data_IF_040727168687
#
_entry.id   IF_040727168687
#
_cell.length_a   1.000
_cell.length_b   1.000
_cell.length_c   1.000
_cell.angle_alpha   90.00
_cell.angle_beta   90.00
_cell.angle_gamma   90.00
#
_symmetry.space_group_name_H-M   'P 1'
#
loop_
_entity.id
_entity.type
_entity.pdbx_description
1 polymer ?
#
# COMPACT_ATOMS: atom_id res chain seq x y z
N UNK A 1 -10.43 29.39 -31.92
CA UNK A 1 -10.09 29.14 -30.27
C UNK A 1 -10.94 27.18 -30.70
N UNK A 2 -12.10 27.39 -30.56
CA UNK A 2 -13.00 26.51 -30.34
C UNK A 2 -12.54 25.00 -31.41
N UNK A 3 -12.04 25.70 -32.79
CA UNK A 3 -11.96 24.28 -33.75
C UNK A 3 -10.12 23.83 -33.27
N UNK A 4 -9.72 24.49 -32.47
CA UNK A 4 -8.22 24.62 -31.91
C UNK A 4 -8.08 23.43 -30.68
N UNK A 5 -9.42 23.72 -29.85
CA UNK A 5 -9.31 22.96 -28.65
C UNK A 5 -9.93 21.46 -29.24
N UNK A 6 -10.58 21.50 -30.27
CA UNK A 6 -11.55 20.12 -30.95
C UNK A 6 -10.43 19.30 -31.53
N UNK A 7 -9.45 20.50 -32.60
CA UNK A 7 -8.36 19.19 -33.05
C UNK A 7 -7.56 18.83 -31.88
N UNK A 8 -7.08 19.67 -30.54
CA UNK A 8 -6.09 19.34 -29.73
C UNK A 8 -6.83 17.98 -28.74
N UNK A 9 -8.12 18.09 -28.40
CA UNK A 9 -8.99 17.10 -27.53
C UNK A 9 -8.92 15.74 -28.95
N UNK A 10 -8.93 15.82 -29.46
CA UNK A 10 -8.78 14.46 -30.70
C UNK A 10 -7.11 13.78 -30.70
N UNK A 11 -6.38 14.67 -31.29
CA UNK A 11 -4.98 14.76 -30.84
C UNK A 11 -5.01 13.48 -29.55
N UNK A 12 -5.05 14.61 -28.52
CA UNK A 12 -4.92 13.46 -27.18
C UNK A 12 -5.77 12.36 -26.59
N UNK A 13 -6.59 11.35 -27.93
CA UNK A 13 -7.37 10.71 -27.59
C UNK A 13 -6.59 9.99 -28.43
N UNK A 14 -6.07 10.53 -30.12
CA UNK A 14 -5.24 9.65 -30.52
C UNK A 14 -3.89 8.68 -30.21
N UNK A 15 -3.16 10.16 -29.28
CA UNK A 15 -1.85 10.00 -28.58
C UNK A 15 -2.07 8.94 -27.24
N UNK A 16 -3.13 8.32 -26.77
CA UNK A 16 -3.37 7.48 -25.76
C UNK A 16 -3.71 6.39 -26.75
N UNK A 17 -4.42 6.31 -27.42
CA UNK A 17 -5.09 4.80 -28.21
C UNK A 17 -3.91 4.14 -28.67
N UNK A 18 -3.04 4.86 -29.13
CA UNK A 18 -1.45 4.75 -29.76
C UNK A 18 -0.78 3.46 -29.06
N UNK A 19 -0.78 3.83 -27.57
CA UNK A 19 -0.15 3.31 -26.88
C UNK A 19 -1.03 1.65 -26.32
N UNK A 20 -1.79 1.05 -26.99
CA UNK A 20 -2.08 -0.24 -26.80
C UNK A 20 -2.18 -0.84 -27.99
N UNK A 21 -2.25 -0.14 -29.35
CA UNK A 21 -2.49 -0.25 -30.57
C UNK A 21 -1.32 -0.72 -31.62
N UNK A 22 -1.40 -1.94 -32.16
CA UNK A 22 -0.66 -2.43 -33.47
C UNK A 22 -0.32 -1.28 -34.26
N UNK A 23 -0.77 -0.41 -34.36
CA UNK A 23 -0.88 0.61 -35.82
C UNK A 23 -0.57 1.69 -34.96
N UNK A 24 0.19 1.59 -33.58
CA UNK A 24 0.66 2.99 -33.11
C UNK A 24 1.31 4.09 -33.58
N UNK A 25 1.93 3.88 -34.91
CA UNK A 25 2.71 4.99 -35.08
C UNK A 25 1.53 5.85 -36.46
N UNK A 26 0.73 5.44 -37.08
CA UNK A 26 -0.54 5.73 -37.74
C UNK A 26 -1.05 6.90 -36.96
N UNK A 27 -1.16 6.49 -35.76
CA UNK A 27 -2.28 6.66 -34.45
C UNK A 27 -1.32 8.38 -34.13
N UNK A 28 0.01 8.11 -33.97
CA UNK A 28 0.78 9.18 -33.71
C UNK A 28 1.24 10.32 -34.15
N UNK A 29 1.25 9.71 -35.80
CA UNK A 29 1.36 10.93 -36.80
C UNK A 29 0.27 11.51 -37.00
N UNK A 30 -1.32 11.34 -37.00
CA UNK A 30 -2.53 11.87 -36.54
C UNK A 30 -2.92 12.56 -35.85
N UNK A 31 -2.03 12.71 -34.28
CA UNK A 31 -1.91 13.08 -33.74
C UNK A 31 -1.54 14.34 -33.81
N UNK A 32 -0.06 14.08 -34.06
CA UNK A 32 0.80 15.12 -34.38
C UNK A 32 0.58 16.15 -35.20
N UNK A 33 -0.38 16.21 -36.34
CA UNK A 33 -0.78 16.81 -37.00
C UNK A 33 -2.14 17.52 -36.49
N UNK A 34 -2.91 17.13 -35.73
CA UNK A 34 -4.05 17.74 -35.22
C UNK A 34 -3.29 18.64 -33.91
N UNK A 35 -1.96 18.35 -33.54
CA UNK A 35 -1.76 18.97 -32.23
C UNK A 35 -1.06 20.42 -33.11
N UNK A 36 -0.23 20.49 -34.31
CA UNK A 36 0.11 21.24 -34.89
C UNK A 36 -0.99 22.53 -35.53
N UNK A 37 -1.62 21.43 -35.65
CA UNK A 37 -3.22 22.58 -36.20
C UNK A 37 -3.73 23.40 -35.36
N UNK A 38 -3.85 23.05 -34.22
CA UNK A 38 -4.60 23.15 -32.35
C UNK A 38 -3.00 24.45 -32.45
N UNK A 39 -2.09 24.22 -32.27
CA UNK A 39 -0.71 24.98 -31.92
C UNK A 39 -0.96 26.24 -33.08
N UNK A 40 -1.07 26.12 -34.20
CA UNK A 40 -0.84 27.19 -35.33
C UNK A 40 -2.16 27.92 -35.10
N UNK A 41 -3.34 27.46 -34.97
CA UNK A 41 -4.30 28.56 -34.53
C UNK A 41 -4.87 29.24 -33.56
N UNK A 42 -3.39 28.84 -31.97
CA UNK A 42 -3.87 29.52 -30.76
C UNK A 42 -2.34 30.65 -31.28
N UNK A 43 -1.08 30.47 -31.74
CA UNK A 43 -0.17 31.39 -32.30
C UNK A 43 -1.23 32.36 -33.22
N UNK A 44 -1.63 31.81 -34.04
CA UNK A 44 -2.77 32.91 -34.92
C UNK A 44 -3.56 34.34 -33.96
N UNK A 45 -4.17 33.30 -33.26
CA UNK A 45 -5.04 34.33 -32.22
C UNK A 45 -4.27 35.03 -31.16
N UNK A 46 -3.02 34.86 -31.50
CA UNK A 46 -2.11 35.60 -30.14
C UNK A 46 -1.79 35.10 -28.83
N UNK A 47 -1.88 33.57 -28.48
CA UNK A 47 -2.33 32.99 -27.72
C UNK A 47 -0.99 31.98 -27.64
N UNK A 48 0.64 32.48 -27.59
CA UNK A 48 1.56 32.16 -27.48
C UNK A 48 1.30 30.95 -25.92
N UNK A 49 1.23 31.26 -25.31
CA UNK A 49 0.67 30.23 -23.62
C UNK A 49 -0.21 28.78 -23.86
N UNK A 50 -1.14 29.14 -24.33
CA UNK A 50 -1.91 28.44 -25.00
C UNK A 50 -1.00 27.41 -26.04
N UNK A 51 -0.74 27.52 -27.46
CA UNK A 51 0.09 26.88 -28.22
C UNK A 51 1.08 26.52 -27.57
N UNK A 52 1.85 26.98 -26.45
CA UNK A 52 2.68 25.70 -26.13
C UNK A 52 2.19 25.09 -25.22
N UNK A 53 0.83 25.03 -24.62
CA UNK A 53 0.57 24.39 -23.36
C UNK A 53 -0.39 22.85 -23.98
N UNK A 54 -0.89 23.28 -25.88
CA UNK A 54 -1.39 21.87 -26.48
C UNK A 54 -0.39 21.13 -26.91
N UNK A 55 0.43 21.35 -27.04
CA UNK A 55 2.00 20.92 -27.67
C UNK A 55 2.93 20.11 -26.28
N UNK A 56 3.05 21.07 -25.25
CA UNK A 56 3.34 20.22 -23.90
C UNK A 56 2.24 18.85 -23.06
N UNK A 57 0.96 19.07 -23.58
CA UNK A 57 0.23 18.10 -23.21
C UNK A 57 0.02 16.90 -23.99
N UNK A 58 0.90 16.98 -25.52
CA UNK A 58 1.25 15.98 -26.31
C UNK A 58 2.47 15.25 -25.71
N UNK A 59 3.36 15.73 -25.47
CA UNK A 59 4.76 15.61 -25.53
C UNK A 59 4.79 14.74 -24.27
N UNK A 60 4.50 15.48 -22.71
CA UNK A 60 4.31 14.77 -21.67
C UNK A 60 3.61 13.01 -21.93
N UNK A 61 2.43 12.60 -22.67
CA UNK A 61 1.96 11.44 -23.35
C UNK A 61 2.80 10.58 -24.16
N UNK A 62 4.17 10.93 -24.68
CA UNK A 62 4.81 10.40 -25.99
C UNK A 62 5.64 9.53 -25.05
N UNK A 63 6.21 8.98 -23.90
CA UNK A 63 7.29 9.17 -23.29
C UNK A 63 7.20 7.28 -23.70
N UNK A 64 7.54 6.77 -24.53
CA UNK A 64 7.89 5.28 -24.42
C UNK A 64 8.55 4.80 -25.64
N UNK A 65 8.77 5.48 -26.91
CA UNK A 65 8.97 4.24 -27.74
C UNK A 65 9.95 4.91 -28.91
N UNK A 66 10.20 4.26 -29.67
CA UNK A 66 10.75 4.92 -31.03
C UNK A 66 10.01 5.42 -32.34
N UNK A 67 8.79 4.86 -32.55
CA UNK A 67 7.53 6.04 -33.22
C UNK A 67 7.55 7.36 -32.64
N UNK A 68 7.40 7.44 -30.90
CA UNK A 68 7.06 8.91 -30.72
C UNK A 68 8.67 9.19 -30.48
N UNK A 69 9.58 9.10 -31.22
CA UNK A 69 10.28 10.05 -31.39
C UNK A 69 10.54 10.48 -32.18
N UNK A 70 10.22 10.59 -33.32
CA UNK A 70 9.97 11.06 -34.64
C UNK A 70 9.16 12.27 -34.17
N UNK A 71 7.59 11.76 -33.77
CA UNK A 71 6.62 12.80 -33.32
C UNK A 71 7.36 13.59 -32.80
N UNK A 72 7.78 13.37 -31.63
CA UNK A 72 8.22 14.13 -30.34
C UNK A 72 9.32 15.59 -30.97
N UNK A 73 9.93 15.03 -32.29
CA UNK A 73 10.75 16.49 -32.47
C UNK A 73 10.16 17.02 -33.40
N UNK A 74 9.22 17.15 -33.96
CA UNK A 74 8.44 18.32 -34.41
C UNK A 74 7.56 18.69 -33.68
N UNK A 75 7.18 17.94 -32.49
CA UNK A 75 6.37 18.74 -31.17
C UNK A 75 7.59 19.48 -30.16
N UNK A 76 8.71 19.47 -30.02
CA UNK A 76 9.78 19.85 -29.50
C UNK A 76 9.91 21.68 -29.94
N UNK A 77 10.02 21.07 -31.16
CA UNK A 77 10.55 22.60 -32.18
C UNK A 77 8.56 23.42 -32.23
N UNK A 78 7.58 23.23 -31.93
CA UNK A 78 6.81 23.76 -31.74
C UNK A 78 6.55 24.32 -30.44
N UNK A 79 6.77 22.90 -29.29
CA UNK A 79 7.20 23.95 -28.24
C UNK A 79 8.00 25.36 -27.76
N UNK A 80 9.17 24.83 -28.49
CA UNK A 80 10.48 26.12 -28.37
C UNK A 80 9.87 27.04 -29.26
N UNK A 81 9.18 27.13 -30.40
CA UNK A 81 8.84 28.72 -31.05
C UNK A 81 8.19 29.43 -30.33
N UNK A 82 6.37 28.51 -29.28
CA UNK A 82 5.13 29.30 -28.34
C UNK A 82 6.03 29.90 -27.08
N UNK A 83 6.86 28.44 -26.76
CA UNK A 83 7.59 29.03 -25.06
C UNK A 83 8.70 29.63 -25.05
N UNK A 84 9.18 29.34 -25.99
CA UNK A 84 10.84 30.08 -25.79
C UNK A 84 11.81 29.40 -25.07
N UNK A 85 11.39 28.18 -24.84
CA UNK A 85 12.79 26.91 -24.18
C UNK A 85 12.47 26.09 -24.73
N UNK A 86 13.50 25.03 -24.31
CA UNK A 86 13.57 24.17 -25.00
C UNK A 86 13.06 22.98 -24.12
N UNK A 87 11.85 22.14 -24.88
CA UNK A 87 10.87 21.10 -24.02
C UNK A 87 11.81 19.81 -23.33
N UNK A 88 11.63 19.69 -21.93
CA UNK A 88 11.92 18.62 -21.01
C UNK A 88 10.90 17.80 -20.51
N UNK A 89 10.99 16.87 -20.29
CA UNK A 89 10.21 15.91 -19.46
C UNK A 89 9.82 16.59 -18.10
N UNK A 90 8.85 16.92 -17.69
CA UNK A 90 8.87 17.52 -16.00
C UNK A 90 8.86 16.06 -14.99
N UNK A 91 8.95 16.14 -13.78
CA UNK A 91 9.09 14.83 -13.12
C UNK A 91 7.86 14.96 -12.51
N UNK A 92 7.40 13.63 -12.09
CA UNK A 92 6.49 13.55 -11.76
C UNK A 92 6.05 13.75 -10.54
N UNK A 93 4.62 14.51 -10.44
CA UNK A 93 3.78 15.42 -9.69
C UNK A 93 4.01 14.14 -7.50
N UNK A 94 3.57 13.01 -7.78
CA UNK A 94 4.09 12.02 -7.07
C UNK A 94 4.10 10.93 -7.54
N UNK A 95 5.25 10.02 -6.70
CA UNK A 95 5.55 8.74 -7.01
C UNK A 95 4.92 7.86 -5.76
N UNK A 96 4.14 7.25 -6.00
CA UNK A 96 3.25 6.55 -4.83
C UNK A 96 3.77 4.94 -5.08
N UNK A 97 4.60 4.77 -3.53
CA UNK A 97 5.76 3.35 -3.89
C UNK A 97 4.36 2.25 -3.22
N UNK A 98 3.92 1.29 -3.77
CA UNK A 98 3.54 0.66 -3.04
C UNK A 98 1.59 0.45 -3.83
N UNK A 99 1.35 -0.92 -4.40
CA UNK A 99 -0.49 -0.21 -4.75
C UNK A 99 -0.76 -1.62 -3.80
N UNK A 100 -1.27 -1.47 -2.87
CA UNK A 100 -1.77 -1.89 -1.84
C UNK A 100 -3.06 -0.78 -1.64
N UNK A 101 -3.89 -0.78 -0.35
CA UNK A 101 -4.88 -0.55 0.05
C UNK A 101 -4.47 0.93 0.22
N UNK A 102 -3.27 1.24 0.52
CA UNK A 102 -3.07 2.26 1.47
C UNK A 102 -2.61 3.40 -0.03
N UNK A 103 -2.03 2.88 -0.93
CA UNK A 103 -1.81 3.39 -2.37
C UNK A 103 -2.56 3.37 -3.59
N UNK A 104 -3.39 2.69 -3.39
CA UNK A 104 -4.83 2.75 -4.51
C UNK A 104 -5.72 3.76 -3.90
N UNK A 105 -6.09 4.02 -2.46
CA UNK A 105 -6.67 4.98 -1.71
C UNK A 105 -6.10 6.27 -1.93
N UNK A 106 -4.91 6.70 -1.79
CA UNK A 106 -4.04 7.93 -1.99
C UNK A 106 -4.26 8.13 -3.35
N UNK A 107 -3.84 7.12 -4.52
CA UNK A 107 -3.78 7.86 -5.82
C UNK A 107 -5.14 8.24 -6.52
N UNK A 108 -6.27 7.73 -5.95
CA UNK A 108 -7.54 7.87 -5.92
C UNK A 108 -7.83 9.33 -5.28
N UNK A 109 -7.34 9.60 -4.69
CA UNK A 109 -7.84 10.39 -3.54
C UNK A 109 -7.35 12.03 -4.44
N UNK A 110 -5.71 11.90 -4.84
CA UNK A 110 -5.14 12.83 -5.47
C UNK A 110 -5.67 13.32 -6.67
N UNK A 111 -6.31 12.12 -7.60
CA UNK A 111 -6.47 12.41 -8.41
C UNK A 111 -7.88 12.63 -8.78
N UNK A 112 -8.82 12.25 -8.13
CA UNK A 112 -10.19 12.83 -7.99
C UNK A 112 -10.51 13.83 -6.96
N UNK A 113 -10.08 13.70 -6.17
CA UNK A 113 -10.40 14.73 -5.37
C UNK A 113 -9.85 15.97 -5.41
N UNK A 114 -8.43 15.87 -5.51
CA UNK A 114 -7.48 17.23 -4.96
C UNK A 114 -7.08 17.38 -7.03
N UNK A 115 -7.23 16.45 -7.92
CA UNK A 115 -7.36 17.05 -9.23
C UNK A 115 -6.11 16.67 -9.60
N UNK A 116 -5.10 16.19 -8.78
CA UNK A 116 -4.20 16.06 -9.69
C UNK A 116 -4.19 15.31 -10.89
N UNK A 117 -3.05 16.23 -11.79
CA UNK A 117 -2.87 15.09 -13.08
C UNK A 117 -3.05 13.84 -13.18
N UNK A 118 -3.80 12.73 -13.81
CA UNK A 118 -3.41 11.65 -13.22
C UNK A 118 -1.57 10.74 -14.10
N UNK A 119 -1.32 11.28 -15.10
CA UNK A 119 -0.19 11.82 -15.99
C UNK A 119 0.71 11.46 -15.13
N UNK A 120 0.49 12.37 -13.84
CA UNK A 120 1.80 12.98 -12.97
C UNK A 120 1.30 12.01 -11.80
N UNK A 121 1.20 11.55 -11.25
CA UNK A 121 0.56 10.67 -10.40
C UNK A 121 0.81 9.27 -10.62
N UNK A 122 2.27 8.47 -9.93
CA UNK A 122 2.42 7.09 -10.88
C UNK A 122 2.72 6.36 -9.36
N UNK A 123 1.84 5.05 -9.58
CA UNK A 123 2.06 4.00 -8.67
C UNK A 123 3.15 3.00 -8.69
N UNK A 124 4.38 2.67 -8.28
CA UNK A 124 4.67 1.54 -8.00
C UNK A 124 4.74 0.49 -7.12
N UNK A 125 4.86 -0.64 -7.67
CA UNK A 125 4.33 -1.95 -7.07
C UNK A 125 5.52 -3.19 -7.58
N UNK A 126 6.76 -3.91 -6.29
CA UNK A 126 7.25 -4.72 -6.72
C UNK A 126 6.39 -5.85 -7.58
N UNK A 127 5.24 -6.03 -6.41
CA UNK A 127 4.44 -7.57 -6.89
C UNK A 127 4.34 -7.55 -8.28
N UNK A 128 3.37 -8.59 -8.77
CA UNK A 128 3.05 -8.61 -9.82
C UNK A 128 1.85 -8.23 -10.16
N UNK A 129 0.48 -7.49 -9.08
CA UNK A 129 -0.63 -6.40 -9.51
C UNK A 129 -0.59 -5.71 -7.89
N UNK A 130 -1.47 -5.22 -8.62
CA UNK A 130 -2.37 -4.32 -7.10
C UNK A 130 -2.71 -5.03 -6.51
N UNK A 131 -2.72 -4.80 -5.27
CA UNK A 131 -3.21 -6.21 -3.58
C UNK A 131 -2.14 -6.96 -3.47
N UNK A 132 -0.89 -7.18 -4.06
CA UNK A 132 0.04 -8.30 -3.73
C UNK A 132 0.21 -8.69 -2.64
N UNK A 133 0.20 -8.10 -1.81
CA UNK A 133 0.16 -8.32 -0.13
C UNK A 133 -1.32 -8.94 0.27
N UNK A 134 -2.17 -9.13 -0.07
CA UNK A 134 -3.65 -9.38 0.04
C UNK A 134 -3.52 -10.94 -0.58
N UNK A 135 -2.87 -11.04 -1.98
CA UNK A 135 -2.96 -11.88 -2.84
C UNK A 135 -1.75 -13.17 -1.94
N UNK A 136 -1.07 -12.58 -1.27
CA UNK A 136 -0.18 -13.57 -0.37
C UNK A 136 -0.72 -13.97 1.07
N UNK A 137 -1.64 -13.47 1.25
CA UNK A 137 -2.43 -13.69 2.79
C UNK A 137 -2.75 -15.31 2.11
N UNK A 138 -2.51 -16.10 3.30
CA UNK A 138 -2.95 -17.47 3.87
C UNK A 138 -5.00 -17.41 3.31
N UNK A 139 -4.93 -18.69 2.31
CA UNK A 139 -6.73 -18.31 1.64
C UNK A 139 -7.54 -18.18 2.49
N UNK A 140 -7.67 -19.18 3.70
CA UNK A 140 -8.06 -19.29 5.16
C UNK A 140 -8.27 -17.95 5.80
N UNK A 141 -7.10 -16.65 5.90
CA UNK A 141 -7.21 -15.80 6.25
C UNK A 141 -8.40 -14.74 5.57
N UNK A 142 -9.13 -14.07 6.72
CA UNK A 142 -9.70 -13.14 6.64
C UNK A 142 -9.91 -11.57 7.00
N UNK A 143 -10.46 -10.29 6.76
CA UNK A 143 -10.16 -9.39 7.77
C UNK A 143 -11.03 -9.44 9.20
N UNK A 144 -10.89 -8.77 10.14
CA UNK A 144 -10.81 -9.09 11.24
C UNK A 144 -12.27 -7.98 11.06
N UNK A 145 -12.28 -6.67 10.67
CA UNK A 145 -13.24 -5.34 10.64
C UNK A 145 -14.25 -5.88 9.77
N UNK A 146 -15.86 -5.70 9.83
CA UNK A 146 -16.65 -6.30 9.25
C UNK A 146 -17.17 -5.52 7.74
N UNK A 147 -17.34 -5.47 6.76
CA UNK A 147 -17.64 -4.69 5.63
C UNK A 147 -19.22 -4.72 5.72
N UNK A 148 -19.77 -3.50 6.13
CA UNK A 148 -21.60 -3.19 5.72
C UNK A 148 -21.56 -1.98 4.96
N UNK A 149 -22.24 -1.95 4.03
CA UNK A 149 -22.50 -0.86 3.02
C UNK A 149 -23.03 0.62 3.99
N UNK A 150 -22.89 1.10 5.11
CA UNK A 150 -23.35 2.43 6.15
C UNK A 150 -23.47 3.77 5.34
N UNK A 151 -22.99 3.50 4.03
CA UNK A 151 -22.18 5.36 3.52
C UNK A 151 -23.39 6.59 4.30
N UNK A 152 -25.04 5.43 3.23
CA UNK A 152 -26.16 6.43 3.26
C UNK A 152 -26.57 6.92 4.53
N UNK A 153 -26.62 6.09 5.41
CA UNK A 153 -27.16 6.52 6.88
C UNK A 153 -25.88 6.87 7.81
N UNK A 154 -24.90 7.34 7.75
CA UNK A 154 -23.61 7.70 8.69
C UNK A 154 -22.59 8.56 8.14
N UNK A 155 -21.83 9.15 8.64
CA UNK A 155 -20.65 10.03 8.34
C UNK A 155 -19.52 9.18 8.40
N UNK A 156 -19.58 7.27 8.57
CA UNK A 156 -18.60 6.46 7.78
C UNK A 156 -19.42 5.84 6.72
N UNK A 157 -17.88 5.22 6.16
CA UNK A 157 -18.46 4.45 5.16
C UNK A 157 -17.50 2.41 5.52
N UNK A 158 -18.00 2.11 4.67
CA UNK A 158 -17.54 0.65 4.76
C UNK A 158 -16.22 0.29 5.49
N UNK A 159 -15.93 0.09 6.41
CA UNK A 159 -15.03 -0.08 7.23
C UNK A 159 -13.60 -0.60 6.68
N UNK A 160 -13.75 -1.54 5.47
CA UNK A 160 -12.47 -2.15 5.05
C UNK A 160 -12.44 -1.14 3.35
N UNK A 161 -13.27 -0.27 3.23
CA UNK A 161 -13.30 0.83 1.42
C UNK A 161 -11.95 1.43 2.13
N UNK A 162 -11.60 1.77 1.29
CA UNK A 162 -10.46 2.75 0.75
C UNK A 162 -10.64 4.26 -0.13
N UNK A 163 -11.68 4.13 -0.45
CA UNK A 163 -12.40 4.87 -1.17
C UNK A 163 -14.22 5.54 -0.57
N UNK A 164 -14.43 6.62 -0.47
CA UNK A 164 -15.47 7.14 -0.11
C UNK A 164 -16.02 6.58 -1.26
N UNK A 165 -18.02 6.29 -1.11
CA UNK A 165 -18.52 5.90 -2.42
C UNK A 165 -18.42 4.26 -2.65
N UNK A 166 -17.55 3.69 -2.14
CA UNK A 166 -17.23 2.23 -2.11
C UNK A 166 -17.42 1.55 -1.33
N UNK A 167 -17.64 0.53 -1.82
CA UNK A 167 -17.43 -1.16 -0.38
C UNK A 167 -17.86 -2.10 -0.83
N UNK A 168 -16.72 -2.70 0.04
CA UNK A 168 -16.61 -4.54 -0.05
C UNK A 168 -17.76 -5.27 -0.16
N UNK A 169 -18.35 -4.66 1.09
CA UNK A 169 -19.40 -5.06 1.39
C UNK A 169 -20.83 -5.58 0.00
N UNK A 170 -20.64 -4.81 -0.95
CA UNK A 170 -21.45 -4.60 -1.71
C UNK A 170 -20.82 -4.81 -3.03
N UNK A 171 -20.02 -4.90 -2.99
CA UNK A 171 -19.17 -5.40 -4.62
C UNK A 171 -18.75 -6.56 -4.58
N UNK A 172 -18.27 -7.83 -3.32
CA UNK A 172 -17.82 -8.78 -3.16
C UNK A 172 -18.96 -9.63 -2.03
N UNK A 173 -20.37 -8.98 -1.70
CA UNK A 173 -20.92 -9.67 -1.01
C UNK A 173 -20.40 -10.32 0.11
N UNK A 174 -19.57 -10.16 1.22
CA UNK A 174 -19.04 -10.28 1.96
C UNK A 174 -18.43 -9.71 3.36
N UNK A 175 -18.53 -9.60 4.42
CA UNK A 175 -18.68 -9.15 5.36
C UNK A 175 -17.14 -9.11 5.98
N UNK A 176 -16.50 -10.32 5.54
CA UNK A 176 -14.98 -10.77 6.26
C UNK A 176 -14.39 -10.91 4.71
N UNK A 177 -14.00 -9.65 3.80
CA UNK A 177 -13.43 -10.69 2.97
C UNK A 177 -11.96 -11.31 2.64
N UNK A 178 -11.98 -12.03 1.97
CA UNK A 178 -10.41 -12.80 2.06
C UNK A 178 -9.42 -11.94 1.16
N UNK A 179 -8.32 -12.13 1.60
CA UNK A 179 -7.22 -11.30 0.57
C UNK A 179 -7.71 -11.27 -0.57
N UNK A 180 -7.80 -12.53 -1.62
CA UNK A 180 -7.86 -12.81 -2.95
C UNK A 180 -9.22 -11.70 -3.49
N UNK A 181 -10.05 -12.03 -2.77
CA UNK A 181 -11.72 -10.62 -2.67
C UNK A 181 -11.35 -9.19 -2.57
N UNK A 182 -10.53 -9.09 -1.69
CA UNK A 182 -10.17 -7.66 -1.47
C UNK A 182 -9.03 -6.95 -2.55
N UNK A 183 -8.13 -8.21 -2.76
CA UNK A 183 -7.09 -7.29 -3.98
C UNK A 183 -7.77 -7.41 -4.96
N UNK A 184 -8.82 -8.35 -5.62
CA UNK A 184 -10.25 -8.00 -6.93
C UNK A 184 -10.81 -6.48 -6.54
N UNK A 185 -11.13 -6.20 -5.26
CA UNK A 185 -11.94 -4.88 -5.30
C UNK A 185 -10.55 -3.79 -5.56
N UNK A 186 -9.73 -4.02 -4.64
CA UNK A 186 -8.73 -3.13 -5.11
C UNK A 186 -7.93 -2.78 -6.57
N UNK A 187 -7.71 -3.52 -7.34
CA UNK A 187 -7.67 -3.77 -8.71
C UNK A 187 -8.87 -3.07 -9.72
N UNK A 188 -10.07 -3.16 -9.14
CA UNK A 188 -11.31 -2.59 -9.78
C UNK A 188 -11.16 -1.37 -9.63
N UNK A 189 -11.21 -0.78 -8.25
CA UNK A 189 -11.16 0.72 -8.25
C UNK A 189 -9.70 1.27 -8.82
N UNK A 190 -8.56 1.12 -8.69
CA UNK A 190 -7.63 1.15 -10.05
C UNK A 190 -7.79 1.34 -11.20
N UNK A 191 -8.63 0.36 -11.72
CA UNK A 191 -8.61 0.13 -13.34
C UNK A 191 -10.23 1.38 -13.23
N UNK A 192 -10.62 1.46 -12.64
CA UNK A 192 -12.32 2.42 -13.11
C UNK A 192 -11.82 4.18 -12.44
N UNK A 193 -10.27 4.02 -11.59
CA UNK A 193 -10.24 5.24 -11.36
C UNK A 193 -9.26 5.93 -12.92
N UNK A 194 -8.56 4.80 -13.20
CA UNK A 194 -7.73 4.69 -14.13
C UNK A 194 -5.91 5.30 -13.61
N UNK A 195 -5.95 4.76 -12.72
CA UNK A 195 -4.17 5.05 -12.15
C UNK A 195 -3.66 4.30 -13.11
N UNK A 196 -2.44 5.59 -13.27
CA UNK A 196 -0.73 4.86 -13.55
C UNK A 196 -0.33 3.90 -12.65
N UNK A 197 -0.49 2.67 -12.97
CA UNK A 197 0.38 1.60 -12.07
C UNK A 197 1.64 1.12 -12.60
N UNK A 198 2.82 1.02 -12.58
CA UNK A 198 3.95 -0.08 -12.58
C UNK A 198 3.91 -0.87 -11.92
N UNK A 199 3.88 -2.47 -12.08
CA UNK A 199 4.14 -3.38 -10.92
C UNK A 199 5.49 -3.80 -11.51
N UNK A 200 6.07 -5.13 -10.92
CA UNK A 200 7.42 -5.74 -10.91
C UNK A 200 8.31 -4.46 -11.01
N UNK A 201 8.21 -3.32 -9.74
CA UNK A 201 8.96 -2.41 -10.07
C UNK A 201 9.52 -2.10 -8.47
N UNK A 202 10.21 -2.70 -8.17
CA UNK A 202 10.85 -2.58 -6.62
C UNK A 202 11.82 -1.15 -6.57
N UNK A 203 11.16 -0.32 -5.40
CA UNK A 203 12.04 1.05 -5.16
C UNK A 203 13.21 0.28 -4.26
N UNK A 204 14.29 0.60 -4.17
CA UNK A 204 15.43 0.44 -3.81
C UNK A 204 16.19 1.35 -2.63
N UNK A 205 15.94 2.77 -2.95
CA UNK A 205 16.05 3.82 -2.58
C UNK A 205 15.19 4.99 -3.11
N UNK A 206 15.31 6.12 -2.15
CA UNK A 206 14.91 7.11 -2.37
C UNK A 206 16.10 8.28 -2.20
N UNK A 207 16.28 9.02 -3.02
CA UNK A 207 17.36 9.87 -2.52
C UNK A 207 17.04 11.64 -3.22
N UNK A 208 17.52 12.49 -2.12
CA UNK A 208 17.11 13.79 -2.59
C UNK A 208 18.05 14.31 -3.03
N UNK A 209 17.94 14.97 -5.05
CA UNK A 209 18.57 15.19 -5.22
C UNK A 209 18.30 16.28 -6.23
N UNK A 210 19.32 17.61 -7.43
CA UNK A 210 18.88 18.41 -8.09
C UNK A 210 18.05 17.79 -9.11
N UNK A 211 17.47 18.42 -9.80
CA UNK A 211 17.23 18.25 -11.42
C UNK A 211 18.00 18.32 -12.21
N UNK A 212 18.35 16.68 -12.71
CA UNK A 212 19.80 16.94 -13.84
C UNK A 212 20.33 15.82 -13.83
N UNK A 213 20.72 14.93 -13.01
CA UNK A 213 22.13 13.92 -12.70
C UNK A 213 21.22 12.55 -13.24
N UNK A 214 21.34 12.13 -14.19
CA UNK A 214 21.02 10.63 -14.53
C UNK A 214 21.82 10.04 -14.15
N UNK A 215 22.29 9.41 -13.44
CA UNK A 215 23.70 8.42 -12.80
C UNK A 215 23.41 7.41 -13.77
N UNK A 216 24.45 7.40 -14.49
CA UNK A 216 24.56 6.35 -15.60
C UNK A 216 24.60 4.86 -14.82
N UNK A 217 23.72 3.87 -14.78
CA UNK A 217 23.59 2.71 -14.55
C UNK A 217 22.38 1.56 -14.65
N UNK A 218 22.40 0.47 -14.74
CA UNK A 218 21.66 -0.70 -14.67
C UNK A 218 20.43 -0.48 -14.13
N UNK A 219 20.43 1.03 -13.19
CA UNK A 219 18.85 0.91 -12.43
C UNK A 219 17.95 2.20 -13.34
N UNK A 220 16.75 1.76 -13.32
CA UNK A 220 16.05 3.09 -13.53
C UNK A 220 15.35 4.21 -12.85
N UNK A 221 15.81 5.39 -13.17
CA UNK A 221 15.60 6.28 -12.14
C UNK A 221 14.27 7.09 -12.26
N UNK A 222 13.66 7.04 -11.46
CA UNK A 222 12.28 7.81 -11.57
C UNK A 222 12.40 8.87 -10.63
N UNK A 223 12.20 10.07 -11.46
CA UNK A 223 12.33 11.93 -10.52
C UNK A 223 10.54 12.13 -10.30
N UNK A 224 9.94 12.25 -9.20
CA UNK A 224 8.96 13.04 -8.66
C UNK A 224 9.51 13.92 -7.65
N UNK A 225 8.36 15.11 -7.85
CA UNK A 225 8.51 16.48 -6.53
C UNK A 225 8.14 15.87 -4.94
N UNK A 226 7.05 15.31 -5.10
CA UNK A 226 6.67 14.02 -3.51
C UNK A 226 6.76 13.02 -3.85
N UNK A 227 7.13 12.22 -2.99
CA UNK A 227 7.13 10.28 -2.66
C UNK A 227 5.96 10.36 -1.40
N UNK A 228 5.44 9.43 -1.80
CA UNK A 228 4.42 8.70 -0.51
C UNK A 228 4.74 7.47 -0.82
N UNK A 229 5.16 6.98 0.64
CA UNK A 229 5.48 5.61 0.86
C UNK A 229 4.21 4.88 1.32
N UNK A 230 3.96 4.29 1.11
CA UNK A 230 2.53 3.16 0.58
C UNK A 230 3.06 1.30 0.98
N UNK A 231 3.95 1.14 1.08
CA UNK A 231 4.75 0.04 1.06
C UNK A 231 4.09 -1.07 1.83
N UNK A 232 3.42 -0.84 3.04
CA UNK A 232 3.11 -1.34 3.99
C UNK A 232 3.97 -2.29 4.81
N UNK A 233 4.03 -3.41 5.52
CA UNK A 233 4.71 -4.10 6.24
C UNK A 233 4.65 -5.69 6.06
N UNK A 234 3.85 -6.47 5.17
CA UNK A 234 3.10 -7.54 5.22
C UNK A 234 4.77 -8.58 4.48
N UNK A 235 5.44 -7.89 3.82
CA UNK A 235 6.83 -8.84 3.25
C UNK A 235 8.14 -8.35 4.06
N UNK A 236 8.13 -7.62 5.07
CA UNK A 236 8.90 -7.25 6.01
C UNK A 236 8.68 -8.20 7.21
N UNK A 237 8.39 -9.63 7.57
CA UNK A 237 8.42 -10.37 8.67
C UNK A 237 9.23 -10.66 9.75
N UNK A 238 9.61 -10.46 11.21
CA UNK A 238 10.47 -10.16 12.27
C UNK A 238 11.19 -10.91 12.23
N UNK A 239 11.38 -12.27 11.66
CA UNK A 239 12.10 -13.67 11.67
C UNK A 239 13.23 -13.00 10.77
N UNK A 240 13.47 -12.05 9.83
CA UNK A 240 14.42 -11.95 8.66
C UNK A 240 15.05 -10.76 9.27
N UNK A 241 15.93 -10.79 10.03
CA UNK A 241 17.24 -9.87 10.61
C UNK A 241 18.20 -10.46 9.34
N UNK A 242 18.68 -9.51 8.39
CA UNK A 242 19.80 -10.21 7.56
C UNK A 242 20.67 -8.38 7.28
N UNK A 243 20.26 -7.81 7.54
CA UNK A 243 21.21 -6.63 7.39
C UNK A 243 21.76 -5.71 8.52
N UNK A 244 23.03 -5.36 8.53
CA UNK A 244 23.89 -5.26 8.98
C UNK A 244 23.85 -4.18 10.62
N UNK A 245 22.99 -3.65 10.63
CA UNK A 245 22.96 -2.71 12.11
C UNK A 245 22.10 -2.24 12.68
N UNK A 246 21.23 -3.39 13.57
CA UNK A 246 20.72 -3.58 14.97
C UNK A 246 19.97 -4.68 15.76
N UNK A 247 20.67 -4.52 16.60
CA UNK A 247 19.50 -5.77 17.46
C UNK A 247 19.56 -7.27 16.63
N UNK A 248 20.74 -8.03 16.87
CA UNK A 248 20.45 -9.56 17.24
C UNK A 248 19.25 -10.48 16.57
N UNK A 249 19.26 -11.50 16.52
CA UNK A 249 17.33 -12.35 16.43
C UNK A 249 16.48 -12.24 16.94
N UNK A 250 15.49 -12.38 17.06
CA UNK A 250 14.09 -11.91 17.86
C UNK A 250 14.30 -12.73 19.03
N UNK A 251 14.48 -14.04 18.74
CA UNK A 251 15.17 -14.75 20.02
C UNK A 251 16.16 -16.24 18.76
N UNK A 252 17.14 -16.53 19.96
CA UNK A 252 17.88 -17.60 19.34
C UNK A 252 16.98 -18.60 18.93
N UNK A 253 17.37 -19.13 17.37
CA UNK A 253 16.62 -20.20 16.55
C UNK A 253 15.28 -19.69 16.15
N UNK A 254 14.82 -18.67 15.75
CA UNK A 254 13.59 -17.97 15.65
C UNK A 254 13.10 -18.51 13.87
N UNK A 255 14.90 -18.09 13.03
CA UNK A 255 14.79 -19.02 11.80
C UNK A 255 14.94 -20.40 11.40
N UNK A 256 14.57 -20.96 12.85
CA UNK A 256 13.54 -22.35 12.33
C UNK A 256 12.48 -22.62 12.84
N UNK A 257 11.95 -20.84 12.48
CA UNK A 257 9.96 -21.23 12.78
C UNK A 257 9.52 -20.95 11.51
N UNK A 258 8.38 -21.00 10.61
CA UNK A 258 7.55 -20.61 9.55
C UNK A 258 6.84 -19.10 10.10
N UNK A 259 6.95 -18.08 9.51
CA UNK A 259 6.39 -17.32 10.08
C UNK A 259 4.68 -17.47 9.48
N UNK A 260 4.21 -16.63 9.96
CA UNK A 260 2.39 -16.99 9.18
C UNK A 260 2.32 -16.40 7.81
N UNK A 261 3.64 -15.29 7.34
CA UNK A 261 3.09 -15.03 6.00
C UNK A 261 3.81 -15.82 5.09
N UNK A 262 4.36 -16.55 5.65
CA UNK A 262 5.03 -17.86 4.73
C UNK A 262 3.73 -18.87 4.39
N UNK A 263 2.72 -18.82 5.13
CA UNK A 263 1.60 -20.48 4.76
C UNK A 263 0.71 -19.83 4.24
N UNK A 264 0.56 -20.29 2.49
CA UNK A 264 -0.33 -20.04 1.82
C UNK A 264 -1.45 -20.79 2.06
N UNK A 265 -1.73 -21.75 2.99
CA UNK A 265 -3.13 -22.53 3.22
C UNK A 265 -2.60 -23.77 4.26
N UNK A 266 -3.69 -23.37 5.93
CA UNK A 266 -3.50 -24.28 6.83
C UNK A 266 -3.81 -25.57 6.52
N UNK A 267 -4.67 -25.63 5.68
CA UNK A 267 -5.14 -26.81 5.49
C UNK A 267 -4.19 -27.73 4.33
N UNK A 268 -2.92 -27.02 4.11
CA UNK A 268 -2.03 -27.52 2.81
C UNK A 268 -0.77 -27.76 3.82
N UNK A 269 -0.92 -27.45 5.19
CA UNK A 269 0.61 -27.70 5.92
C UNK A 269 0.74 -28.93 6.18
N UNK A 270 2.24 -29.65 6.07
CA UNK A 270 2.79 -30.86 6.34
C UNK A 270 2.37 -31.34 7.90
N UNK A 271 1.84 -32.29 8.71
CA UNK A 271 1.67 -32.80 9.65
C UNK A 271 0.49 -32.27 10.78
N UNK A 272 0.48 -32.86 11.73
CA UNK A 272 -0.97 -32.81 12.70
C UNK A 272 -0.67 -32.20 13.95
N UNK A 273 0.21 -31.98 14.73
CA UNK A 273 1.05 -31.17 15.71
C UNK A 273 1.76 -30.19 15.21
N UNK A 274 1.41 -28.66 15.92
CA UNK A 274 2.01 -27.60 15.97
C UNK A 274 2.18 -27.13 17.34
N UNK A 275 3.25 -26.23 17.01
CA UNK A 275 3.40 -24.91 17.72
C UNK A 275 3.29 -23.80 17.59
N UNK A 276 2.07 -22.91 17.81
CA UNK A 276 1.61 -21.63 17.82
C UNK A 276 2.46 -20.59 18.73
N UNK A 277 3.45 -19.45 18.08
CA UNK A 277 4.10 -18.57 18.62
C UNK A 277 3.84 -17.24 18.74
N UNK A 278 3.13 -16.49 19.52
CA UNK A 278 2.09 -15.40 19.13
C UNK A 278 0.45 -15.18 19.61
N UNK A 279 -0.25 -14.56 20.26
CA UNK A 279 -1.00 -14.64 21.32
C UNK A 279 -2.51 -13.63 20.78
N UNK A 280 -1.57 -12.19 19.24
CA UNK A 280 -2.94 -11.81 19.19
C UNK A 280 -3.23 -12.22 18.05
N UNK A 281 -4.37 -11.41 17.11
CA UNK A 281 -4.69 -11.37 15.87
C UNK A 281 -4.38 -12.83 15.03
N UNK A 282 -3.29 -12.32 14.86
CA UNK A 282 -2.68 -13.70 14.06
C UNK A 282 -2.31 -14.62 14.04
N UNK A 283 -1.89 -14.66 15.69
CA UNK A 283 -1.80 -16.20 16.53
C UNK A 283 -3.06 -16.90 16.64
N UNK A 284 -4.24 -16.01 16.85
CA UNK A 284 -5.34 -17.18 16.89
C UNK A 284 -6.57 -16.82 15.62
N UNK A 285 -6.23 -16.69 14.77
CA UNK A 285 -6.04 -16.72 13.23
C UNK A 285 -6.12 -17.90 12.88
N UNK A 286 -4.52 -18.11 12.84
CA UNK A 286 -3.63 -19.44 12.68
C UNK A 286 -4.31 -20.68 13.53
N UNK A 287 -4.19 -20.61 15.00
CA UNK A 287 -4.86 -21.48 16.14
C UNK A 287 -6.16 -21.88 15.27
N UNK A 288 -6.70 -20.88 15.10
CA UNK A 288 -8.61 -21.09 14.80
C UNK A 288 -8.47 -22.02 13.60
N UNK A 289 -7.50 -21.80 12.35
CA UNK A 289 -7.80 -22.28 11.41
C UNK A 289 -6.97 -23.64 11.11
N UNK A 290 -5.85 -24.03 12.24
CA UNK A 290 -5.74 -25.66 12.15
C UNK A 290 -6.37 -26.52 13.20
N UNK A 291 -7.25 -25.65 13.96
CA UNK A 291 -8.72 -26.29 14.74
C UNK A 291 -9.90 -26.82 13.44
N UNK A 292 -9.70 -25.94 12.85
CA UNK A 292 -10.71 -26.43 11.44
C UNK A 292 -10.47 -27.43 10.62
N UNK A 293 -9.26 -27.19 10.22
CA UNK A 293 -8.27 -28.51 9.28
C UNK A 293 -8.38 -29.57 10.29
N UNK A 294 -9.05 -29.98 11.48
CA UNK A 294 -8.34 -31.01 12.55
C UNK A 294 -7.35 -31.21 12.44
N UNK A 295 -6.51 -30.60 12.89
CA UNK A 295 -5.09 -30.63 13.13
C UNK A 295 -4.99 -30.08 15.21
N UNK A 296 -3.88 -30.79 15.87
CA UNK A 296 -3.89 -30.15 16.96
C UNK A 296 -2.70 -29.52 16.97
N UNK A 297 -3.12 -28.49 18.14
CA UNK A 297 -1.72 -26.96 18.03
C UNK A 297 -2.04 -27.21 19.98
N UNK A 298 -0.78 -26.72 19.77
CA UNK A 298 -0.21 -25.56 21.60
C UNK A 298 -0.09 -24.49 21.10
N UNK A 299 -0.39 -23.35 21.78
CA UNK A 299 -0.57 -22.22 21.81
C UNK A 299 0.31 -21.53 22.58
N UNK A 300 1.89 -20.44 22.37
CA UNK A 300 2.26 -19.73 23.76
C UNK A 300 1.96 -17.97 23.33
N UNK A 301 1.88 -17.60 24.44
CA UNK A 301 1.38 -15.99 24.49
C UNK A 301 2.17 -15.46 25.63
N UNK A 302 2.89 -14.14 25.51
CA UNK A 302 3.76 -13.45 26.59
C UNK A 302 2.75 -12.76 27.27
N UNK A 303 1.21 -12.64 27.22
CA UNK A 303 0.47 -12.03 27.90
C UNK A 303 -0.73 -12.51 29.13
N UNK A 304 -0.78 -11.66 29.93
CA UNK A 304 -1.33 -12.33 31.65
C UNK A 304 -2.71 -12.32 31.57
N UNK A 305 -3.34 -11.34 30.65
CA UNK A 305 -4.87 -11.59 30.11
C UNK A 305 -5.14 -12.61 29.08
N UNK A 306 -6.54 -12.93 29.61
CA UNK A 306 -7.11 -14.48 28.20
C UNK A 306 -7.13 -13.20 27.03
N UNK A 307 -6.23 -13.33 26.35
CA UNK A 307 -6.28 -12.79 24.63
C UNK A 307 -7.69 -12.56 24.32
N UNK A 308 -8.92 -13.44 24.78
CA UNK A 308 -10.09 -12.83 24.32
C UNK A 308 -11.23 -11.78 25.26
N UNK A 309 -9.98 -10.69 25.27
CA UNK A 309 -10.26 -9.59 26.02
C UNK A 309 -9.78 -8.26 25.06
N UNK A 310 -8.62 -9.01 24.28
CA UNK A 310 -8.75 -7.56 22.70
C UNK A 310 -8.43 -8.43 21.61
N UNK A 311 -9.44 -9.44 21.57
CA UNK A 311 -9.02 -9.48 19.90
C UNK A 311 -10.75 -8.82 19.81
N UNK A 312 -10.83 -8.76 18.37
CA UNK A 312 -11.61 -8.41 17.57
C UNK A 312 -12.63 -9.74 17.79
N UNK A 313 -14.29 -9.16 18.20
CA UNK A 313 -14.80 -10.14 17.79
C UNK A 313 -14.84 -11.18 16.95
N UNK A 314 -14.65 -10.88 15.58
CA UNK A 314 -14.39 -11.88 14.64
C UNK A 314 -13.53 -13.32 15.27
N UNK A 315 -12.32 -13.35 15.19
CA UNK A 315 -11.48 -13.54 15.69
C UNK A 315 -11.91 -14.35 16.97
N UNK A 316 -12.69 -13.61 18.36
CA UNK A 316 -13.06 -14.37 19.79
C UNK A 316 -14.11 -15.31 19.33
N UNK A 317 -14.97 -15.01 18.64
CA UNK A 317 -15.70 -16.10 18.25
C UNK A 317 -15.30 -17.33 17.84
N UNK A 318 -14.46 -17.30 16.61
CA UNK A 318 -13.77 -18.29 15.76
C UNK A 318 -12.60 -18.78 17.12
N UNK A 319 -11.86 -18.55 17.98
CA UNK A 319 -10.98 -19.20 18.76
C UNK A 319 -12.22 -20.19 19.66
N UNK A 320 -13.23 -19.34 19.98
CA UNK A 320 -14.76 -20.22 21.17
C UNK A 320 -15.07 -21.44 20.41
N UNK A 321 -15.35 -21.29 19.70
CA UNK A 321 -16.15 -22.47 18.66
C UNK A 321 -14.88 -23.59 18.29
N UNK A 322 -13.14 -23.23 18.19
CA UNK A 322 -12.13 -24.09 18.39
C UNK A 322 -11.63 -24.56 19.21
N UNK A 323 -12.32 -23.96 21.01
CA UNK A 323 -12.30 -24.34 21.81
C UNK A 323 -13.20 -25.45 22.14
N UNK A 324 -14.33 -25.50 21.70
CA UNK A 324 -15.94 -26.21 21.90
C UNK A 324 -15.61 -27.45 20.45
N UNK A 325 -14.32 -27.41 19.92
CA UNK A 325 -14.10 -28.64 19.47
C UNK A 325 -14.15 -29.93 20.00
N UNK A 326 -14.22 -31.46 19.42
CA UNK A 326 -13.85 -32.35 19.91
C UNK A 326 -11.70 -32.72 20.42
N UNK A 327 -11.17 -31.92 19.36
CA UNK A 327 -9.88 -31.34 20.15
C UNK A 327 -9.64 -30.32 20.16
N UNK A 328 -9.93 -29.59 21.23
CA UNK A 328 -10.12 -28.67 21.68
C UNK A 328 -8.26 -28.36 21.69
N UNK A 329 -7.20 -26.71 21.36
CA UNK A 329 -6.44 -26.17 21.51
C UNK A 329 -5.13 -26.14 22.86
N UNK A 330 -4.64 -26.38 23.16
CA UNK A 330 -3.97 -26.03 24.51
C UNK A 330 -3.37 -24.57 24.18
N UNK A 331 -4.23 -23.62 24.63
CA UNK A 331 -3.77 -22.40 24.44
C UNK A 331 -2.46 -22.63 25.96
N UNK A 332 -1.47 -22.02 25.90
CA UNK A 332 -1.12 -22.20 27.47
C UNK A 332 -0.28 -20.00 27.37
N UNK A 333 -0.54 -19.62 28.52
CA UNK A 333 0.03 -18.07 29.20
C UNK A 333 -0.25 -18.12 30.17
N UNK A 334 0.71 -17.24 31.04
CA UNK A 334 1.62 -16.59 30.07
C UNK A 334 2.94 -17.35 30.06
N UNK A 335 3.38 -17.12 28.64
CA UNK A 335 4.53 -17.48 28.10
C UNK A 335 5.34 -17.05 27.02
N UNK A 336 6.44 -16.39 27.49
CA UNK A 336 7.72 -16.18 26.66
C UNK A 336 8.89 -17.25 26.43
N UNK A 337 8.67 -17.33 24.82
CA UNK A 337 9.48 -17.90 23.99
C UNK A 337 10.97 -17.43 24.32
N UNK A 338 11.83 -18.27 24.49
CA UNK A 338 13.03 -17.34 24.01
C UNK A 338 13.83 -18.46 23.38
N UNK A 339 13.92 -19.53 23.03
CA UNK A 339 14.54 -20.28 22.41
C UNK A 339 13.63 -20.99 21.45
N UNK A 340 14.65 -21.51 20.44
CA UNK A 340 13.61 -22.87 19.24
C UNK A 340 15.08 -23.84 18.87
N UNK A 341 14.81 -24.78 19.22
CA UNK A 341 16.07 -25.97 19.05
C UNK A 341 16.15 -26.71 17.64
N UNK A 342 16.70 -27.09 16.93
CA UNK A 342 16.12 -28.29 16.57
C UNK A 342 16.52 -29.74 17.25
N UNK A 343 15.25 -30.77 17.88
CA UNK A 343 15.79 -31.60 18.57
C UNK A 343 16.79 -33.09 17.62
N UNK A 344 17.68 -33.29 18.72
CA UNK A 344 18.96 -34.09 18.71
C UNK A 344 18.55 -35.20 17.58
N UNK A 345 19.20 -35.91 17.03
CA UNK A 345 19.36 -37.49 15.94
C UNK A 345 18.10 -38.21 17.06
N UNK A 346 17.28 -38.76 16.75
CA UNK A 346 16.63 -39.97 15.98
C UNK A 346 15.68 -39.70 15.13
N UNK A 347 15.29 -40.94 14.55
CA UNK A 347 14.66 -41.52 13.24
C UNK A 347 13.23 -39.98 12.72
N UNK A 348 12.79 -39.34 13.53
CA UNK A 348 12.19 -38.26 13.44
C UNK A 348 12.43 -37.25 13.91
N UNK A 349 13.09 -36.39 13.13
CA UNK A 349 13.44 -34.91 13.35
C UNK A 349 12.10 -34.34 13.87
N UNK A 350 12.33 -33.11 14.55
CA UNK A 350 11.43 -32.38 15.46
C UNK A 350 12.20 -30.84 15.65
N UNK A 351 11.32 -30.29 16.57
CA UNK A 351 11.80 -28.79 16.76
C UNK A 351 11.16 -29.35 18.19
N UNK A 352 12.10 -28.11 19.09
CA UNK A 352 11.97 -28.39 20.73
C UNK A 352 11.72 -26.35 21.16
N UNK A 353 10.65 -25.77 21.51
CA UNK A 353 10.55 -24.80 21.66
C UNK A 353 10.72 -24.50 22.90
N UNK A 354 11.34 -23.72 23.81
CA UNK A 354 11.78 -22.82 24.91
C UNK A 354 10.87 -21.74 25.87
N UNK A 355 10.23 -21.95 26.54
CA UNK A 355 9.58 -20.94 26.96
C UNK A 355 10.00 -21.16 28.68
N UNK A 356 9.57 -20.23 29.49
CA UNK A 356 9.73 -19.59 30.85
C UNK A 356 8.79 -21.11 31.42
N UNK A 357 9.92 -21.71 32.45
CA UNK A 357 9.35 -23.20 32.64
C UNK A 357 8.87 -24.25 32.16
N UNK A 358 8.42 -24.13 30.41
CA UNK A 358 8.07 -25.13 29.64
C UNK A 358 8.68 -25.50 28.51
N UNK A 359 8.97 -26.84 27.87
CA UNK A 359 9.33 -26.89 26.84
C UNK A 359 8.42 -28.02 26.18
N UNK A 360 8.52 -27.22 24.46
CA UNK A 360 7.39 -28.18 23.76
C UNK A 360 8.07 -28.76 22.53
N UNK A 361 7.70 -29.86 22.39
CA UNK A 361 8.53 -30.63 21.24
C UNK A 361 7.16 -30.81 20.30
N UNK A 362 7.60 -30.28 18.99
CA UNK A 362 6.77 -30.64 18.05
C UNK A 362 7.92 -31.15 16.74
N UNK A 363 7.29 -32.15 15.45
CA UNK A 363 7.81 -32.78 14.55
C UNK A 363 7.81 -31.59 13.74
N UNK A 364 6.79 -30.43 13.31
CA UNK A 364 7.21 -29.45 12.51
C UNK A 364 7.41 -28.20 13.08
N UNK A 365 7.84 -27.55 12.06
CA UNK A 365 8.34 -26.25 12.05
C UNK A 365 7.53 -25.51 13.26
N UNK A 366 7.47 -24.69 13.92
CA UNK A 366 6.67 -23.81 15.44
C UNK A 366 6.63 -22.53 14.28
N UNK A 367 5.24 -22.41 14.33
CA UNK A 367 4.56 -21.12 13.60
C UNK A 367 4.96 -20.27 14.61
N UNK A 368 5.12 -19.33 13.74
CA UNK A 368 5.92 -18.03 14.23
C UNK A 368 4.51 -16.61 13.58
N UNK A 369 4.17 -16.41 14.93
CA UNK A 369 3.03 -15.02 14.76
C UNK A 369 3.56 -13.71 15.15
N UNK A 370 4.75 -13.50 14.72
CA UNK A 370 5.66 -12.38 15.79
C UNK A 370 5.37 -10.80 15.54
N UNK A 371 4.24 -10.96 13.88
CA UNK A 371 4.06 -9.53 13.37
C UNK A 371 5.14 -9.35 12.46
N UNK A 372 5.22 -7.69 12.22
CA UNK A 372 5.90 -7.53 10.91
C UNK A 372 6.49 -6.12 11.26
N UNK A 373 7.60 -5.84 10.43
CA UNK A 373 8.53 -4.57 10.52
C UNK A 373 7.99 -3.78 9.18
N UNK A 374 8.12 -2.40 10.01
CA UNK A 374 7.80 -1.06 8.78
C UNK A 374 8.92 -1.36 6.95
N UNK A 375 8.47 -1.59 6.51
CA UNK A 375 9.31 -1.25 5.12
C UNK A 375 10.16 0.20 4.72
N UNK A 376 9.76 0.84 5.73
CA UNK A 376 10.19 2.77 5.81
C UNK A 376 11.32 2.49 5.95
N UNK A 377 12.16 1.09 6.51
CA UNK A 377 13.69 1.14 6.80
C UNK A 377 14.50 2.05 5.77
N UNK A 378 14.10 1.84 4.49
CA UNK A 378 14.73 1.23 3.03
C UNK A 378 14.65 2.76 2.44
N UNK A 379 13.50 4.14 2.74
CA UNK A 379 13.60 5.05 2.61
C UNK A 379 12.92 6.17 2.97
N UNK A 380 12.39 5.87 4.23
CA UNK A 380 11.66 6.70 5.36
C UNK A 380 12.32 6.34 6.66
N UNK A 381 13.57 7.17 6.80
CA UNK A 381 14.41 7.45 7.74
C UNK A 381 14.08 6.99 9.09
N UNK A 382 14.62 6.01 9.69
CA UNK A 382 14.47 4.97 11.35
C UNK A 382 14.27 6.30 12.48
N UNK A 383 13.39 6.30 13.02
CA UNK A 383 12.98 7.41 14.06
C UNK A 383 12.19 7.04 15.40
N UNK A 384 12.35 6.06 16.53
CA UNK A 384 12.36 6.17 17.86
C UNK A 384 12.34 4.66 18.48
N UNK A 385 11.93 4.78 20.21
CA UNK A 385 12.52 3.55 20.39
C UNK A 385 11.84 2.16 19.91
N UNK A 386 10.97 2.09 19.33
CA UNK A 386 10.14 0.95 18.43
C UNK A 386 10.36 0.96 16.87
N UNK A 387 11.17 1.41 16.64
CA UNK A 387 11.62 1.38 15.40
C UNK A 387 10.86 1.87 14.26
N UNK A 388 9.73 2.99 14.36
CA UNK A 388 8.77 3.44 13.72
C UNK A 388 9.63 4.84 12.77
N UNK A 389 9.23 5.27 11.79
CA UNK A 389 9.71 6.74 11.81
C UNK A 389 8.42 7.95 12.33
N UNK A 390 10.05 9.20 12.44
CA UNK A 390 9.64 10.22 13.05
C UNK A 390 8.79 10.75 11.83
N UNK A 391 7.49 11.29 12.16
CA UNK A 391 6.64 11.75 11.17
C UNK A 391 6.45 13.04 11.61
N UNK A 392 5.71 14.46 11.22
CA UNK A 392 5.25 15.65 11.28
C UNK A 392 3.28 15.44 11.18
N UNK A 393 2.98 17.03 11.74
CA UNK A 393 1.67 16.46 11.91
C UNK A 393 1.05 16.00 10.71
N UNK A 394 1.48 16.00 9.43
CA UNK A 394 1.33 15.93 8.03
C UNK A 394 1.61 14.64 7.57
N UNK A 395 2.36 13.59 8.15
CA UNK A 395 2.71 12.63 7.70
C UNK A 395 3.77 12.52 6.67
N UNK A 396 4.60 13.71 6.96
CA UNK A 396 5.85 13.88 6.42
C UNK A 396 7.08 13.75 7.22
N UNK A 397 8.35 12.59 6.37
CA UNK A 397 9.25 12.47 7.38
C UNK A 397 9.78 13.93 7.77
N UNK A 398 10.34 13.92 8.85
CA UNK A 398 10.95 14.80 9.66
C UNK A 398 12.46 15.10 9.08
N UNK A 399 12.83 13.78 8.71
CA UNK A 399 14.13 13.49 7.61
C UNK A 399 14.50 14.09 6.03
N UNK A 400 13.12 13.35 5.89
CA UNK A 400 13.91 13.57 4.06
C UNK A 400 12.43 14.42 3.75
N UNK A 401 12.58 15.84 2.88
CA UNK A 401 10.89 16.84 3.13
C UNK A 401 10.37 15.96 1.63
N UNK A 402 9.29 16.13 1.67
CA UNK A 402 8.70 15.82 0.44
C UNK A 402 8.56 14.33 0.42
N UNK A 403 8.96 13.65 1.51
CA UNK A 403 8.47 11.89 1.38
C UNK A 403 7.98 12.27 2.97
N UNK A 404 6.04 11.36 2.24
CA UNK A 404 5.40 11.50 3.56
C UNK A 404 5.21 9.09 3.50
N UNK A 405 4.26 9.62 4.61
CA UNK A 405 4.02 7.75 4.73
C UNK A 405 2.75 7.57 5.02
N UNK A 406 2.07 7.20 4.31
CA UNK A 406 0.77 6.55 4.55
C UNK A 406 0.81 4.72 5.07
N UNK A 407 -0.87 4.47 5.55
CA UNK A 407 -0.89 3.31 6.27
C UNK A 407 -0.80 2.59 6.96
N UNK A 408 -0.82 1.28 7.45
CA UNK A 408 -0.71 0.81 9.09
C UNK A 408 0.21 0.84 9.99
N UNK A 409 1.63 1.54 9.46
CA UNK A 409 2.66 2.09 9.87
C UNK A 409 2.83 3.82 10.17
N UNK A 410 1.82 4.28 9.90
CA UNK A 410 2.10 5.73 10.37
C UNK A 410 1.63 5.24 12.37
N UNK A 411 1.65 6.50 12.87
CA UNK A 411 1.94 6.58 14.44
C UNK A 411 1.92 7.85 14.79
N UNK A 412 1.39 8.02 15.35
CA UNK A 412 1.32 9.86 16.52
C UNK A 412 0.91 9.72 18.06
N UNK A 413 1.92 9.49 18.87
CA UNK A 413 2.44 8.90 19.97
C UNK A 413 1.46 7.47 20.66
N UNK A 414 0.54 7.05 21.21
CA UNK A 414 0.06 6.15 21.05
C UNK A 414 -1.28 5.47 20.04
N UNK A 415 -1.03 6.66 19.34
CA UNK A 415 -2.50 6.19 18.58
C UNK A 415 -1.52 5.28 17.44
N UNK A 416 -2.08 4.20 17.13
CA UNK A 416 -1.39 3.06 15.85
C UNK A 416 -2.85 3.18 14.95
N UNK A 417 -2.56 3.86 13.62
CA UNK A 417 -3.98 3.41 12.30
C UNK A 417 -3.66 2.05 11.61
N UNK A 418 -3.46 1.06 12.33
CA UNK A 418 -3.12 -0.18 11.53
C UNK A 418 -4.34 -0.86 11.19
N UNK A 419 -5.02 -0.12 11.03
CA UNK A 419 -6.57 -0.40 10.66
C UNK A 419 -7.09 0.63 9.06
N UNK A 420 -7.54 -0.45 7.98
CA UNK A 420 -8.11 0.30 7.13
C UNK A 420 -9.07 1.77 7.81
N UNK A 421 -9.99 1.72 8.54
CA UNK A 421 -10.77 2.94 8.25
C UNK A 421 -9.98 3.63 9.26
N UNK A 422 -9.07 2.91 9.70
CA UNK A 422 -8.08 4.97 10.57
C UNK A 422 -7.19 5.20 9.44
N UNK A 423 -6.13 4.10 9.16
CA UNK A 423 -5.34 4.85 7.89
C UNK A 423 -5.79 6.04 7.25
N UNK A 424 -7.20 5.70 6.51
CA UNK A 424 -7.51 6.19 5.46
C UNK A 424 -8.14 7.87 5.48
N UNK A 425 -7.98 7.72 6.97
CA UNK A 425 -8.69 9.50 7.87
C UNK A 425 -7.23 10.37 7.52
N UNK A 426 -6.52 9.93 7.10
CA UNK A 426 -5.01 10.58 7.28
C UNK A 426 -4.58 10.57 5.72
N UNK A 427 -5.27 10.12 4.45
CA UNK A 427 -5.38 10.33 3.35
C UNK A 427 -5.27 12.09 2.66
N UNK A 428 -6.66 12.11 3.42
CA UNK A 428 -7.04 13.46 3.09
C UNK A 428 -5.77 14.78 3.68
N UNK A 429 -4.79 14.92 4.43
CA UNK A 429 -3.83 15.28 5.43
C UNK A 429 -2.18 15.06 4.66
N UNK A 430 -2.54 13.85 3.68
CA UNK A 430 -1.04 14.04 3.34
C UNK A 430 -1.42 14.63 1.84
N UNK A 431 -2.78 14.36 1.14
CA UNK A 431 -2.74 14.76 -0.28
C UNK A 431 -3.34 16.45 -0.18
N UNK A 432 -3.63 17.05 0.54
CA UNK A 432 -3.63 18.16 1.05
C UNK A 432 -2.33 19.58 1.35
N UNK A 433 -1.35 18.52 1.92
CA UNK A 433 0.08 18.81 1.87
C UNK A 433 0.89 19.11 0.93
N UNK A 434 0.69 17.98 -0.08
CA UNK A 434 1.05 17.88 -1.61
C UNK A 434 0.33 19.24 -2.63
N UNK A 435 -0.59 18.91 -2.61
CA UNK A 435 -1.53 19.67 -3.22
C UNK A 435 -1.04 21.02 -3.14
N UNK A 436 -0.78 21.67 -1.71
CA UNK A 436 -0.53 22.79 -1.67
C UNK A 436 0.96 23.62 -1.61
N UNK A 437 1.56 22.09 -1.45
CA UNK A 437 3.10 22.34 -2.27
C UNK A 437 3.84 22.43 -3.55
N UNK A 438 2.43 22.14 -4.49
CA UNK A 438 2.37 21.79 -5.51
C UNK A 438 1.74 23.08 -6.24
N UNK A 439 1.47 24.27 -5.17
CA UNK A 439 1.00 25.93 -5.22
C UNK A 439 -0.90 25.66 -5.79
N UNK A 440 -1.14 24.54 -5.19
CA UNK A 440 -2.95 24.48 -5.61
C UNK A 440 -3.90 25.00 -4.33
N UNK A 441 -5.19 25.76 -4.88
CA UNK A 441 -6.00 26.01 -4.14
C UNK A 441 -6.56 24.10 -3.33
N UNK A 442 -6.62 24.19 -2.44
CA UNK A 442 -7.11 23.06 -1.35
C UNK A 442 -8.36 22.94 -0.54
N UNK A 443 -8.98 24.12 -0.46
CA UNK A 443 -10.16 24.12 0.67
C UNK A 443 -11.14 23.48 -0.07
N UNK A 444 -11.82 23.42 -1.00
CA UNK A 444 -12.75 22.66 -1.38
C UNK A 444 -12.74 21.24 -1.41
N UNK A 445 -11.38 20.78 -1.39
CA UNK A 445 -10.73 19.66 -1.63
C UNK A 445 -10.58 19.42 -0.12
N UNK A 446 -10.16 19.78 0.96
CA UNK A 446 -10.36 19.35 2.20
C UNK A 446 -11.84 19.58 2.68
N UNK A 447 -12.78 20.22 2.30
CA UNK A 447 -13.93 20.58 2.81
C UNK A 447 -14.58 19.07 2.49
N UNK A 448 -14.62 18.60 1.28
CA UNK A 448 -14.99 17.28 0.81
C UNK A 448 -14.32 16.18 1.62
N UNK A 449 -12.71 16.21 1.86
CA UNK A 449 -12.47 15.16 2.67
C UNK A 449 -12.94 15.21 4.29
N UNK A 450 -13.11 16.21 4.66
CA UNK A 450 -13.92 16.19 6.03
C UNK A 450 -15.69 15.46 6.41
N UNK A 451 -16.51 16.23 5.10
CA UNK A 451 -17.48 15.58 5.02
C UNK A 451 -17.64 13.74 4.71
N UNK A 452 -16.34 13.29 4.28
CA UNK A 452 -16.45 12.10 3.85
C UNK A 452 -15.21 11.31 4.90
N UNK A 453 -14.92 11.83 6.10
CA UNK A 453 -14.49 11.64 7.11
C UNK A 453 -13.25 10.99 6.98
N UNK A 454 -12.38 11.54 5.85
CA UNK A 454 -11.41 11.65 5.11
C UNK A 454 -9.71 12.28 5.74
N UNK A 455 -10.41 12.99 6.36
CA UNK A 455 -9.21 14.04 7.20
C UNK A 455 -9.23 14.28 8.38
N UNK A 456 -8.96 13.28 9.25
CA UNK A 456 -8.13 13.35 10.66
C UNK A 456 -6.83 14.01 11.07
N UNK A 457 -7.07 15.39 11.47
CA UNK A 457 -6.11 16.26 11.60
C UNK A 457 -6.23 16.53 12.97
N UNK A 458 -7.25 16.14 14.09
CA UNK A 458 -7.38 16.42 15.25
C UNK A 458 -7.43 15.09 15.92
N UNK A 459 -6.59 14.86 16.81
CA UNK A 459 -6.71 13.12 17.62
C UNK A 459 -6.74 13.19 18.98
N UNK A 460 -7.24 14.65 19.48
CA UNK A 460 -8.17 14.43 20.60
C UNK A 460 -9.41 13.39 21.01
N UNK A 461 -10.23 13.58 19.56
CA UNK A 461 -11.46 12.76 19.90
C UNK A 461 -10.91 10.97 19.65
N UNK A 462 -9.59 10.43 19.57
CA UNK A 462 -9.52 9.26 19.42
C UNK A 462 -8.92 8.72 20.62
N UNK A 463 -9.07 9.95 21.47
CA UNK A 463 -8.55 9.27 23.30
C UNK A 463 -9.46 8.61 23.88
N UNK A 464 -10.75 8.48 23.45
CA UNK A 464 -12.04 7.79 23.79
C UNK A 464 -12.48 6.59 22.91
N UNK A 465 -11.79 6.07 22.12
CA UNK A 465 -12.35 5.15 21.05
C UNK A 465 -11.48 3.97 22.00
N UNK A 466 -10.54 3.85 22.67
CA UNK A 466 -9.30 2.69 23.31
C UNK A 466 -10.43 2.82 24.63
N UNK A 467 -11.71 2.15 24.43
CA UNK A 467 -12.05 1.60 25.69
C UNK A 467 -11.17 1.31 27.09
N UNK A 468 -11.85 2.17 27.71
CA UNK A 468 -11.14 2.00 29.35
C UNK A 468 -11.97 0.43 29.45
N UNK A 469 -10.93 -0.29 29.59
CA UNK A 469 -11.66 -1.47 29.92
C UNK A 469 -12.04 -1.21 31.84
N UNK A 470 -13.67 -1.41 31.77
CA UNK A 470 -13.58 -2.49 32.68
C UNK A 470 -13.42 -3.50 33.14
#
# INVERSE_FOLDING_TARGET
MEAAYAAFNLARVLTLQSQKAEDAAALLQQAESLVLEAHGIALAAGDATQAATFVDEILELLTADSAACATASQLRAAYLEASGEEWSPKPLDVLIVGAGASGVGMGILLTKVFRLRPQRVLLVERGGGVGESFLRWPREMRFISPSFNQQGWTKSFDLNSVVYGTSPAFTLHAEHPTGEQYARYLRALAERAKLAVRTGTEVEAVEVGPAGDDGGGERTVLRSRYVVWAAGELQSPRERRTHVQDNGPLFPGCELCLHNSEVRSWKELPGDDFVVIGGYESGMDAASNLAASGRRFRRLSRGVHDPSTELAPYTAERVRAACASPTPPRLLAPLRVFAVERAGRGDAGGYVVRAREVSLCTPQPPVLCAGFEGSEKDGAAAGCAEGAPLLTEQDESTKTPGLFLVGPAVRHGELSFCFVYKFRQRFGIVADAIARGLGRDTKEAVEECREMNMFLDDFECCKAACGESC
#
